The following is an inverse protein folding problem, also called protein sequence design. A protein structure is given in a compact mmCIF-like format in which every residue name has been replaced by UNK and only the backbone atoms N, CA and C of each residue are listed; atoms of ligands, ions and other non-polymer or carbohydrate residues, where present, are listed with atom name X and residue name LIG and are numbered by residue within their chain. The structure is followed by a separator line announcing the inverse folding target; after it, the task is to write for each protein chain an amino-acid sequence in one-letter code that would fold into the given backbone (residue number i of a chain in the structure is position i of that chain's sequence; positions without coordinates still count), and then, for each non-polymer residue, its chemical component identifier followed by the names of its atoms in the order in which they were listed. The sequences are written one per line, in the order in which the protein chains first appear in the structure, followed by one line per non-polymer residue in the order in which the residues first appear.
data_IF_093721165599
#
_entry.id   IF_093721165599
#
_cell.length_a   1.000
_cell.length_b   1.000
_cell.length_c   1.000
_cell.angle_alpha   90.00
_cell.angle_beta   90.00
_cell.angle_gamma   90.00
#
_symmetry.space_group_name_H-M   'P 1'
#
loop_
_entity.id
_entity.type
_entity.pdbx_description
1 polymer ?
#
# COMPACT_ATOMS: atom_id res chain seq x y z
N UNK A 1 13.03 7.89 18.44
CA UNK A 1 13.09 8.59 17.56
C UNK A 1 12.49 8.34 16.90
N UNK A 2 12.52 8.41 16.62
CA UNK A 2 12.23 8.69 15.70
C UNK A 2 11.63 9.24 14.99
N UNK A 3 10.81 9.51 14.85
CA UNK A 3 10.64 10.00 13.88
C UNK A 3 10.05 10.57 13.77
N UNK A 4 10.39 11.82 14.07
CA UNK A 4 9.44 13.20 13.91
C UNK A 4 9.12 13.78 12.98
N UNK A 5 10.20 12.89 12.20
CA UNK A 5 9.98 13.14 10.50
C UNK A 5 8.65 12.85 10.22
N UNK A 6 8.53 11.82 10.31
CA UNK A 6 7.44 10.56 10.07
C UNK A 6 5.75 10.93 10.48
N UNK A 7 5.97 11.56 11.55
CA UNK A 7 5.05 12.30 12.45
C UNK A 7 4.70 13.49 11.69
N UNK A 8 5.43 14.48 11.84
CA UNK A 8 5.16 15.81 11.01
C UNK A 8 5.13 15.26 9.25
N UNK A 9 5.38 14.73 8.68
CA UNK A 9 4.63 14.04 7.41
C UNK A 9 3.32 13.98 7.51
N UNK A 10 2.97 12.79 8.40
CA UNK A 10 1.48 12.78 8.48
C UNK A 10 0.64 13.73 9.01
N UNK A 11 1.24 14.24 9.83
CA UNK A 11 0.28 16.09 9.89
C UNK A 11 0.23 16.97 8.90
N UNK A 12 1.40 16.48 8.03
CA UNK A 12 1.01 17.36 6.46
C UNK A 12 0.20 17.26 5.79
N UNK A 13 0.09 15.75 5.71
CA UNK A 13 -0.67 15.39 4.63
C UNK A 13 -2.34 14.92 5.05
N UNK A 14 -2.73 15.27 6.53
CA UNK A 14 -3.85 15.03 7.01
C UNK A 14 -4.51 16.96 6.97
N UNK A 15 -3.25 17.32 6.77
CA UNK A 15 -4.30 18.79 6.82
C UNK A 15 -4.29 18.99 4.90
N UNK A 16 -3.38 18.17 4.40
CA UNK A 16 -4.03 18.50 3.19
C UNK A 16 -5.00 17.31 2.55
N UNK A 17 -5.36 16.24 3.21
CA UNK A 17 -6.23 15.88 2.99
C UNK A 17 -7.99 16.10 3.36
N UNK A 18 -8.07 17.42 4.62
CA UNK A 18 -8.30 17.98 5.23
C UNK A 18 -9.39 19.17 4.12
N UNK A 19 -8.20 19.81 3.73
CA UNK A 19 -8.73 20.53 2.58
C UNK A 19 -9.19 20.09 1.23
N UNK A 20 -8.76 18.98 0.72
CA UNK A 20 -9.18 18.32 -0.36
C UNK A 20 -9.25 16.76 -0.43
N UNK A 21 -10.37 15.98 0.36
CA UNK A 21 -10.72 14.97 0.68
C UNK A 21 -10.60 14.21 -0.73
N UNK A 22 -11.19 14.60 -1.70
CA UNK A 22 -10.88 13.96 -3.07
C UNK A 22 -9.75 13.30 -4.11
N UNK A 23 -8.60 14.45 -3.33
CA UNK A 23 -7.54 13.88 -3.86
C UNK A 23 -6.86 12.70 -3.33
N UNK A 24 -7.06 11.66 -4.38
CA UNK A 24 -6.32 10.48 -4.03
C UNK A 24 -4.78 10.53 -3.62
N UNK A 25 -4.30 10.99 -4.05
CA UNK A 25 -2.91 11.25 -3.83
C UNK A 25 -2.27 11.67 -2.79
N UNK A 26 -2.70 12.50 -1.66
CA UNK A 26 -2.56 12.87 -0.43
C UNK A 26 -3.02 11.58 0.44
N UNK A 27 -3.72 10.86 0.43
CA UNK A 27 -4.23 9.46 0.61
C UNK A 27 -3.62 8.64 0.70
N UNK A 28 -2.57 8.80 -0.34
CA UNK A 28 -1.98 7.46 -0.65
C UNK A 28 -0.34 7.70 -0.17
N UNK A 29 0.13 9.33 -0.39
CA UNK A 29 1.05 9.34 0.13
C UNK A 29 1.14 9.38 1.93
N UNK A 30 -0.14 9.96 3.02
CA UNK A 30 0.15 9.15 3.89
C UNK A 30 -0.20 7.84 4.44
N UNK A 31 -0.74 7.22 3.19
CA UNK A 31 -0.50 5.55 3.87
C UNK A 31 0.76 4.92 3.49
N UNK A 32 1.53 5.37 2.61
CA UNK A 32 3.23 5.32 2.47
C UNK A 32 3.66 5.67 4.10
N UNK A 33 3.52 6.71 4.24
CA UNK A 33 4.05 7.27 5.75
C UNK A 33 3.67 6.11 6.94
N UNK A 34 2.45 6.39 7.15
CA UNK A 34 2.02 5.26 8.23
C UNK A 34 2.31 3.59 8.18
N UNK A 35 3.15 2.95 6.59
CA UNK A 35 3.37 1.96 6.30
C UNK A 35 5.01 2.24 6.97
N UNK A 36 5.62 2.85 6.79
CA UNK A 36 6.77 3.43 7.11
C UNK A 36 6.47 3.24 8.29
N UNK A 37 5.86 3.80 10.00
CA UNK A 37 5.54 3.96 10.99
C UNK A 37 5.05 2.92 11.63
N UNK A 38 5.17 1.60 10.45
CA UNK A 38 4.58 0.54 11.01
C UNK A 38 3.28 0.49 11.28
N UNK A 39 2.65 1.29 11.15
CA UNK A 39 1.20 1.52 11.36
C UNK A 39 0.41 0.65 10.47
N UNK A 40 0.20 -0.05 10.07
CA UNK A 40 -0.39 -1.57 8.67
C UNK A 40 -1.59 -1.51 7.95
N UNK A 41 -2.69 -1.07 9.50
CA UNK A 41 -4.31 -1.26 9.69
C UNK A 41 -4.51 -0.02 9.08
N UNK A 42 -3.78 0.91 9.90
CA UNK A 42 -4.24 2.56 9.46
C UNK A 42 -3.52 2.76 7.67
N UNK A 43 -2.87 2.47 7.44
CA UNK A 43 -2.18 2.20 5.94
C UNK A 43 -2.84 1.85 5.22
N UNK A 44 -3.85 0.64 5.40
CA UNK A 44 -4.62 -0.07 4.55
C UNK A 44 -5.49 0.70 4.90
N UNK A 45 -6.54 1.78 5.64
CA UNK A 45 -7.70 2.42 5.35
C UNK A 45 -7.66 3.35 4.53
N UNK A 46 -6.61 4.10 4.61
CA UNK A 46 -5.81 5.05 3.62
C UNK A 46 -6.11 4.61 2.21
N UNK A 47 -5.13 3.49 2.20
CA UNK A 47 -5.36 2.39 1.14
C UNK A 47 -6.55 2.31 0.13
N UNK A 48 -7.56 2.10 1.24
CA UNK A 48 -9.18 1.87 0.87
C UNK A 48 -9.28 2.99 0.54
N UNK A 49 -9.29 4.48 0.89
CA UNK A 49 -9.42 5.04 0.14
C UNK A 49 -9.07 6.09 -1.10
N UNK A 50 -8.14 5.50 -1.16
CA UNK A 50 -7.61 6.11 -2.14
C UNK A 50 -8.17 5.01 -3.46
N UNK A 51 -8.35 3.98 -3.31
CA UNK A 51 -8.48 3.10 -4.20
C UNK A 51 -10.23 3.49 -4.20
N UNK A 52 -11.27 4.15 -3.62
CA UNK A 52 -12.41 4.12 -3.94
C UNK A 52 -12.51 5.32 -4.63
N UNK A 53 -11.43 6.33 -4.49
CA UNK A 53 -11.33 7.28 -5.30
C UNK A 53 -11.07 6.99 -7.18
N UNK A 54 -9.84 6.37 -6.99
CA UNK A 54 -9.23 5.51 -8.10
C UNK A 54 -9.22 4.17 -7.59
N UNK A 55 -9.93 3.29 -8.80
CA UNK A 55 -9.65 1.88 -8.39
C UNK A 55 -8.54 1.30 -8.66
N UNK A 56 -7.99 2.06 -9.96
CA UNK A 56 -6.78 1.70 -11.10
C UNK A 56 -5.35 2.26 -10.78
N UNK A 57 -5.60 2.81 -9.34
CA UNK A 57 -4.31 3.48 -8.23
C UNK A 57 -2.96 2.57 -8.28
N UNK A 58 -1.73 2.71 -8.75
CA UNK A 58 -0.89 1.63 -9.48
C UNK A 58 -0.32 1.64 -8.05
N UNK A 59 0.33 2.89 -7.56
CA UNK A 59 0.74 3.09 -5.98
C UNK A 59 -0.26 2.79 -5.08
N UNK A 60 -1.24 2.84 -5.32
CA UNK A 60 -1.71 2.11 -4.17
C UNK A 60 -2.20 0.52 -3.89
N UNK A 61 -2.36 -0.03 -5.11
CA UNK A 61 -2.08 -1.31 -5.35
C UNK A 61 -0.63 -1.88 -4.87
N UNK A 62 0.26 -1.29 -5.27
CA UNK A 62 1.63 -2.12 -4.59
C UNK A 62 1.49 -1.43 -3.64
N UNK A 63 1.07 -0.41 -2.32
CA UNK A 63 1.05 -0.43 -1.67
C UNK A 63 0.26 -0.97 -0.71
N UNK A 64 -0.60 -1.49 -0.92
CA UNK A 64 -1.86 -3.02 -0.19
C UNK A 64 -0.77 -4.09 -0.49
N UNK A 65 -0.66 -4.51 -1.50
CA UNK A 65 0.63 -5.46 -1.20
C UNK A 65 1.68 -5.40 -0.42
N UNK A 66 2.51 -4.32 -0.33
CA UNK A 66 3.33 -4.31 0.84
C UNK A 66 2.46 -4.80 2.17
N UNK A 67 1.57 -3.42 2.71
CA UNK A 67 1.06 -3.36 3.69
C UNK A 67 0.55 -5.00 3.65
N UNK A 68 -0.47 -6.21 3.05
CA UNK A 68 -0.73 -6.95 3.18
C UNK A 68 0.58 -7.86 3.39
N UNK A 69 1.72 -8.02 2.88
CA UNK A 69 2.72 -8.40 3.38
C UNK A 69 3.15 -8.64 4.65
N UNK A 70 3.22 -7.32 5.18
CA UNK A 70 3.72 -6.73 6.44
C UNK A 70 2.50 -7.54 7.73
N UNK A 71 1.27 -7.60 6.97
CA UNK A 71 0.32 -8.20 7.85
C UNK A 71 0.20 -9.75 7.57
N UNK A 72 1.39 -10.39 6.72
CA UNK A 72 0.94 -11.62 6.96
C UNK A 72 -0.03 -12.26 5.92
N UNK A 73 -0.43 -11.52 5.10
CA UNK A 73 -1.92 -11.66 4.54
C UNK A 73 -1.56 -11.69 2.92
N UNK A 74 -0.70 -12.95 3.27
CA UNK A 74 0.16 -13.08 1.76
C UNK A 74 -0.96 -13.35 0.62
N UNK A 75 -1.43 -14.36 0.36
CA UNK A 75 -3.04 -13.97 -0.65
C UNK A 75 -3.42 -13.20 -1.21
N UNK A 76 -3.79 -12.19 -0.46
CA UNK A 76 -4.12 -10.52 -0.26
C UNK A 76 -3.04 -9.86 -0.92
N UNK A 77 -2.19 -10.01 -0.69
CA UNK A 77 -1.19 -9.52 -1.16
C UNK A 77 -0.65 -9.53 -2.46
N UNK A 78 -0.58 -10.87 -2.96
CA UNK A 78 -0.71 -10.97 -4.37
C UNK A 78 -1.72 -11.14 -5.27
N UNK A 79 -2.75 -11.02 -4.64
CA UNK A 79 -3.74 -10.50 -5.66
C UNK A 79 -3.69 -9.15 -5.82
N UNK A 80 -2.93 -8.16 -5.13
CA UNK A 80 -2.90 -6.79 -4.88
C UNK A 80 -1.87 -6.71 -6.05
N UNK A 81 -1.00 -7.33 -6.03
CA UNK A 81 -0.11 -7.38 -6.98
C UNK A 81 -0.47 -7.82 -8.92
N UNK A 82 -1.16 -8.77 -8.84
CA UNK A 82 -1.34 -9.35 -9.55
C UNK A 82 -2.24 -7.89 -10.52
N UNK A 83 -3.47 -7.10 -9.44
CA UNK A 83 -3.84 -6.17 -10.27
C UNK A 83 -3.12 -4.85 -10.57
N UNK A 84 -1.99 -4.66 -9.53
CA UNK A 84 -0.98 -3.63 -9.95
C UNK A 84 -0.22 -3.74 -11.38
N UNK A 85 -0.28 -5.27 -11.80
CA UNK A 85 0.78 -5.79 -12.79
C UNK A 85 -0.61 -5.81 -13.85
N UNK A 86 -1.81 -5.32 -13.92
CA UNK A 86 -2.73 -5.54 -15.14
C UNK A 86 -2.61 -4.49 -15.39
N UNK A 87 -2.03 -3.02 -14.15
CA UNK A 87 -2.38 -1.47 -14.80
C UNK A 87 -1.13 -1.10 -15.39
N UNK A 88 -0.04 -1.77 -15.35
CA UNK A 88 1.41 -1.45 -15.29
C UNK A 88 1.76 -2.86 -16.07
N UNK A 89 1.91 -3.10 -17.20
CA UNK A 89 2.48 -4.51 -17.46
C UNK A 89 3.37 -4.79 -17.49
N UNK A 90 4.21 -3.37 -18.10
CA UNK A 90 5.83 -3.36 -18.40
C UNK A 90 6.78 -3.64 -17.05
N UNK A 91 5.82 -3.02 -15.92
CA UNK A 91 6.69 -2.59 -14.83
C UNK A 91 7.10 -4.35 -14.02
N UNK A 92 8.63 -4.59 -14.20
CA UNK A 92 8.84 -5.63 -13.30
C UNK A 92 8.21 -6.12 -12.17
N UNK A 93 8.58 -5.00 -10.82
CA UNK A 93 8.21 -4.86 -9.79
C UNK A 93 7.23 -5.89 -8.85
N UNK A 94 5.79 -6.04 -9.38
CA UNK A 94 5.13 -6.60 -9.01
C UNK A 94 4.70 -8.21 -8.83
N UNK A 95 5.45 -8.10 -10.22
CA UNK A 95 5.68 -9.66 -10.61
C UNK A 95 6.63 -10.46 -9.86
N UNK A 96 7.50 -10.04 -9.56
CA UNK A 96 8.70 -10.21 -8.70
C UNK A 96 8.21 -10.42 -7.43
N UNK A 97 7.31 -9.57 -6.66
CA UNK A 97 6.99 -9.40 -5.30
C UNK A 97 6.03 -10.78 -5.46
N UNK A 98 5.22 -10.77 -6.26
CA UNK A 98 4.02 -11.61 -6.34
C UNK A 98 4.85 -13.35 -5.95
N UNK A 99 5.79 -13.45 -7.04
CA UNK A 99 6.69 -14.55 -7.03
C UNK A 99 7.36 -15.23 -6.06
N UNK A 100 7.76 -14.23 -5.17
CA UNK A 100 8.39 -14.59 -3.82
C UNK A 100 7.44 -14.48 -2.65
N UNK A 101 6.24 -13.88 -3.18
CA UNK A 101 5.17 -14.38 -2.10
C UNK A 101 4.62 -15.66 -2.12
N UNK A 102 4.27 -16.20 -3.93
CA UNK A 102 4.20 -17.63 -3.85
C UNK A 102 5.03 -18.53 -3.28
N UNK A 103 6.37 -18.37 -3.35
CA UNK A 103 7.23 -19.50 -3.06
C UNK A 103 7.01 -19.49 -0.92
N UNK A 104 6.80 -17.85 -0.38
CA UNK A 104 6.37 -17.90 0.90
C UNK A 104 5.33 -18.70 1.11
N UNK A 105 4.06 -18.77 0.22
CA UNK A 105 2.79 -19.50 0.79
C UNK A 105 3.40 -21.09 0.57
N UNK A 106 3.90 -21.56 -0.69
CA UNK A 106 4.07 -22.68 -0.67
C UNK A 106 4.77 -23.07 0.87
N UNK A 107 6.09 -22.65 1.34
CA UNK A 107 6.82 -22.79 2.54
C UNK A 107 5.65 -23.41 3.73
N UNK A 108 4.97 -22.28 3.79
CA UNK A 108 3.64 -22.86 4.48
C UNK A 108 3.00 -23.49 4.99
N UNK A 109 2.64 -24.46 3.70
CA UNK A 109 1.36 -25.24 3.28
C UNK A 109 2.16 -26.62 3.70
N UNK A 110 3.55 -26.56 3.79
CA UNK A 110 4.43 -27.82 3.73
C UNK A 110 4.61 -28.26 5.43
#
# INVERSE_FOLDING_TARGET
MMDNKLDAACDKFTEVIELDPNWAEAWNKRATVLYLMGKYELSQADIDKVLMIEKRHFGALTGQGLVQTALKNYQKAIDSYVEAHKVHPFMKSPMIMMEKLQIELQKQSI
#
